data_IF_329085395943
#
_entry.id   IF_329085395943
#
_cell.length_a   1.000
_cell.length_b   1.000
_cell.length_c   1.000
_cell.angle_alpha   90.00
_cell.angle_beta   90.00
_cell.angle_gamma   90.00
#
_symmetry.space_group_name_H-M   'P 1'
#
loop_
_entity.id
_entity.type
_entity.pdbx_description
1 polymer ?
#
# COMPACT_ATOMS: atom_id res chain seq x y z
N UNK A 1 22.96 -12.29 2.37
CA UNK A 1 22.37 -11.90 1.92
C UNK A 1 21.11 -10.54 2.28
N UNK A 2 20.42 -10.16 1.16
CA UNK A 2 19.07 -9.30 2.41
C UNK A 2 18.39 -9.92 2.99
N UNK A 3 17.73 -9.14 4.24
CA UNK A 3 17.11 -9.80 5.30
C UNK A 3 15.88 -10.37 4.21
N UNK A 4 15.40 -9.68 3.88
CA UNK A 4 14.27 -10.26 3.09
C UNK A 4 13.98 -11.25 1.98
N UNK A 5 15.63 -11.57 1.37
CA UNK A 5 15.78 -12.81 0.87
C UNK A 5 15.76 -14.05 1.96
N UNK A 6 16.82 -13.96 3.15
CA UNK A 6 16.48 -15.10 3.75
C UNK A 6 15.14 -15.57 4.70
N UNK A 7 14.37 -14.35 4.71
CA UNK A 7 13.09 -14.44 5.10
C UNK A 7 11.98 -15.75 4.49
N UNK A 8 12.36 -14.59 2.57
CA UNK A 8 11.61 -15.80 1.28
C UNK A 8 12.16 -17.21 1.68
N UNK A 9 13.40 -17.13 1.47
CA UNK A 9 14.11 -18.64 1.41
C UNK A 9 13.56 -19.40 2.80
N UNK A 10 13.70 -18.76 3.77
CA UNK A 10 12.83 -19.33 5.37
C UNK A 10 11.72 -20.22 5.10
N UNK A 11 10.34 -19.56 4.64
CA UNK A 11 9.39 -19.01 3.91
C UNK A 11 9.17 -20.56 2.85
N UNK A 12 10.11 -20.38 1.92
CA UNK A 12 9.66 -21.68 0.76
C UNK A 12 10.19 -23.12 1.61
N UNK A 13 11.43 -22.82 2.61
CA UNK A 13 11.66 -24.03 3.50
C UNK A 13 10.73 -24.41 4.45
N UNK A 14 9.59 -23.58 4.96
CA UNK A 14 9.11 -24.14 5.95
C UNK A 14 7.45 -25.10 5.13
N UNK A 15 7.38 -23.93 4.12
CA UNK A 15 6.33 -24.72 2.95
C UNK A 15 6.58 -26.34 2.70
N UNK A 16 7.67 -26.79 2.14
CA UNK A 16 8.61 -27.68 2.14
C UNK A 16 8.61 -28.93 2.64
N UNK A 17 8.89 -28.18 3.96
CA UNK A 17 9.10 -29.62 5.22
C UNK A 17 8.07 -29.70 6.22
N UNK A 18 6.77 -28.54 6.15
CA UNK A 18 6.08 -28.86 7.13
C UNK A 18 5.29 -29.60 7.73
N UNK A 19 4.90 -30.95 6.25
CA UNK A 19 4.05 -32.39 6.48
C UNK A 19 5.37 -33.34 6.85
N UNK A 20 5.99 -33.26 6.89
CA UNK A 20 7.77 -34.43 7.37
C UNK A 20 7.87 -34.42 9.09
N UNK A 21 6.65 -32.96 9.67
CA UNK A 21 7.34 -32.64 11.16
C UNK A 21 6.16 -33.53 11.50
N UNK A 22 6.66 -33.98 12.41
CA UNK A 22 5.03 -34.74 13.44
C UNK A 22 5.37 -34.10 14.76
N UNK A 23 5.78 -33.82 15.17
CA UNK A 23 5.99 -33.14 16.76
C UNK A 23 6.42 -31.56 16.87
N UNK A 24 5.95 -31.11 17.88
CA UNK A 24 6.44 -29.87 18.74
C UNK A 24 8.06 -29.20 18.63
N UNK A 25 8.53 -30.18 19.33
CA UNK A 25 9.94 -30.62 19.13
C UNK A 25 10.81 -30.68 17.75
N UNK A 26 10.33 -31.17 16.54
CA UNK A 26 10.84 -31.00 15.15
C UNK A 26 10.11 -29.90 14.48
N UNK A 27 9.41 -29.31 15.22
CA UNK A 27 8.94 -27.61 15.14
C UNK A 27 10.11 -26.87 14.98
N UNK A 28 9.89 -27.04 16.52
CA UNK A 28 11.17 -26.08 17.30
C UNK A 28 12.52 -25.58 16.52
N UNK A 29 12.54 -27.34 16.42
CA UNK A 29 14.48 -27.44 15.46
C UNK A 29 14.37 -26.60 13.97
N UNK A 30 13.06 -27.56 13.62
CA UNK A 30 13.01 -27.11 11.98
C UNK A 30 12.77 -25.88 11.39
N UNK A 31 12.10 -24.89 12.32
CA UNK A 31 11.27 -23.76 11.83
C UNK A 31 11.25 -22.77 12.87
N UNK A 32 11.55 -22.96 14.41
CA UNK A 32 11.43 -21.72 15.37
C UNK A 32 12.77 -21.33 15.40
N UNK A 33 13.76 -22.38 15.87
CA UNK A 33 15.74 -21.90 16.00
C UNK A 33 15.99 -21.20 14.44
N UNK A 34 15.46 -22.07 13.40
CA UNK A 34 16.36 -21.51 12.13
C UNK A 34 15.32 -20.04 11.78
N UNK A 35 14.31 -19.50 12.41
CA UNK A 35 13.73 -17.68 12.44
C UNK A 35 14.26 -17.21 13.12
N UNK A 36 14.29 -17.71 14.58
CA UNK A 36 15.31 -16.83 15.70
C UNK A 36 16.75 -16.53 14.82
N UNK A 37 17.78 -17.20 14.50
CA UNK A 37 19.01 -17.02 13.43
C UNK A 37 18.62 -16.10 12.26
N UNK A 38 17.65 -16.42 11.77
CA UNK A 38 17.58 -15.19 10.59
C UNK A 38 16.92 -13.99 11.15
N UNK A 39 16.96 -13.73 12.45
CA UNK A 39 16.30 -12.53 12.99
C UNK A 39 18.17 -11.90 13.72
N UNK A 40 18.75 -12.85 13.34
CA UNK A 40 20.56 -12.83 14.20
C UNK A 40 20.81 -13.18 15.55
N UNK A 41 19.91 -13.72 16.10
CA UNK A 41 20.32 -13.87 17.00
C UNK A 41 21.12 -15.55 17.36
N UNK A 42 21.89 -15.76 17.68
CA UNK A 42 22.76 -16.91 17.91
C UNK A 42 22.17 -17.74 19.43
N UNK A 43 21.16 -19.11 18.26
CA UNK A 43 20.60 -19.75 19.08
C UNK A 43 21.08 -21.05 19.96
N UNK A 44 22.92 -20.82 19.28
CA UNK A 44 23.91 -21.82 19.80
C UNK A 44 24.24 -20.78 21.79
N UNK A 45 24.19 -19.67 21.45
CA UNK A 45 24.64 -18.92 22.65
C UNK A 45 23.36 -18.88 23.84
N UNK A 46 24.10 -19.87 24.60
CA UNK A 46 22.67 -19.63 25.88
C UNK A 46 22.98 -18.15 26.69
N UNK A 47 23.53 -17.36 26.63
CA UNK A 47 23.65 -16.07 26.88
C UNK A 47 22.71 -14.87 26.23
N UNK A 48 22.81 -15.43 25.14
CA UNK A 48 21.73 -15.10 23.83
C UNK A 48 20.25 -15.31 23.68
N UNK A 49 20.39 -16.81 23.64
CA UNK A 49 18.98 -17.63 23.33
C UNK A 49 19.12 -18.73 24.44
N UNK A 50 18.27 -18.35 25.49
CA UNK A 50 18.55 -19.29 27.03
C UNK A 50 17.41 -20.68 26.22
N UNK A 51 17.43 -21.74 26.14
CA UNK A 51 16.34 -22.46 25.91
C UNK A 51 15.57 -22.57 27.48
N UNK A 52 14.09 -23.38 27.20
CA UNK A 52 14.06 -23.73 28.64
C UNK A 52 13.85 -22.78 30.02
N UNK A 53 13.14 -21.31 29.33
CA UNK A 53 13.60 -20.38 30.27
C UNK A 53 13.01 -20.34 31.37
N UNK A 54 13.27 -20.43 32.84
CA UNK A 54 12.42 -20.28 33.94
C UNK A 54 12.68 -18.97 34.28
N UNK A 55 11.35 -18.09 34.68
CA UNK A 55 11.16 -16.91 35.28
C UNK A 55 10.69 -17.62 37.13
N UNK A 56 11.67 -16.89 37.68
CA UNK A 56 11.77 -17.21 39.29
C UNK A 56 10.32 -17.12 39.65
N UNK A 57 9.25 -18.01 40.11
CA UNK A 57 7.87 -17.60 40.53
C UNK A 57 7.89 -18.62 41.94
N UNK A 58 7.75 -18.24 43.13
CA UNK A 58 7.71 -18.81 44.57
C UNK A 58 6.45 -19.63 44.93
N UNK A 59 5.33 -19.79 43.79
CA UNK A 59 4.21 -20.69 44.10
C UNK A 59 4.22 -21.91 43.04
N UNK A 60 4.69 -22.11 41.71
CA UNK A 60 4.55 -23.44 40.89
C UNK A 60 6.24 -23.48 40.20
N UNK A 61 6.53 -24.86 41.02
CA UNK A 61 8.01 -24.99 40.20
C UNK A 61 7.85 -25.89 39.38
N UNK A 62 8.31 -25.80 37.78
CA UNK A 62 8.65 -26.43 37.13
C UNK A 62 7.88 -25.88 35.57
N UNK A 63 7.39 -25.03 35.49
CA UNK A 63 6.46 -24.37 34.27
C UNK A 63 7.84 -23.91 33.65
N UNK A 64 8.02 -23.80 32.14
CA UNK A 64 9.03 -23.26 31.53
C UNK A 64 8.57 -22.83 30.50
N UNK A 65 9.32 -21.39 29.94
CA UNK A 65 8.94 -20.95 28.36
C UNK A 65 10.47 -21.61 27.33
N UNK A 66 9.74 -21.81 26.22
CA UNK A 66 10.88 -22.39 24.88
C UNK A 66 12.02 -22.09 24.97
N UNK A 67 11.88 -20.31 24.72
CA UNK A 67 13.24 -19.54 24.59
C UNK A 67 13.11 -18.75 24.95
N UNK A 68 13.62 -18.09 25.34
CA UNK A 68 14.15 -16.64 25.88
C UNK A 68 15.46 -15.85 24.93
N UNK A 69 15.01 -14.75 24.28
CA UNK A 69 15.85 -13.69 23.93
C UNK A 69 16.53 -13.42 25.04
N UNK A 70 17.90 -12.79 25.35
CA UNK A 70 18.73 -12.55 26.40
C UNK A 70 19.10 -10.78 25.67
N UNK A 71 18.55 -9.65 26.16
CA UNK A 71 20.14 -8.66 26.40
C UNK A 71 20.13 -7.94 27.64
N UNK A 72 21.71 -7.94 27.32
CA UNK A 72 22.47 -7.97 28.54
C UNK A 72 22.01 -8.74 29.83
N UNK A 73 22.04 -9.73 29.76
CA UNK A 73 21.55 -10.70 30.43
C UNK A 73 20.02 -10.73 30.92
N UNK A 74 19.05 -9.93 30.89
CA UNK A 74 17.48 -9.88 30.92
C UNK A 74 16.99 -10.53 29.99
N UNK A 75 15.94 -10.91 30.34
CA UNK A 75 15.39 -11.28 29.07
C UNK A 75 13.90 -10.04 28.36
N UNK A 76 14.53 -10.24 27.24
CA UNK A 76 13.55 -9.21 26.43
C UNK A 76 12.51 -9.78 25.85
N UNK A 77 12.53 -10.80 25.18
CA UNK A 77 11.78 -11.37 24.02
C UNK A 77 11.58 -12.93 25.06
N UNK A 78 10.19 -13.32 25.26
CA UNK A 78 9.88 -14.62 25.15
C UNK A 78 9.33 -15.70 24.36
N UNK A 79 9.87 -16.63 24.45
CA UNK A 79 9.08 -17.34 22.93
C UNK A 79 8.29 -18.72 23.52
N UNK A 80 7.33 -18.74 23.23
CA UNK A 80 6.24 -20.13 23.35
C UNK A 80 6.26 -20.26 22.03
N UNK A 81 6.30 -21.81 21.81
CA UNK A 81 6.21 -22.40 20.52
C UNK A 81 5.02 -23.50 20.29
N UNK A 82 4.60 -24.07 19.61
CA UNK A 82 3.38 -25.35 19.24
C UNK A 82 3.44 -26.02 18.26
N UNK A 83 3.19 -27.37 17.95
CA UNK A 83 3.15 -28.12 16.38
C UNK A 83 2.64 -27.38 16.02
N UNK A 84 3.09 -27.36 14.26
CA UNK A 84 3.03 -26.43 13.22
C UNK A 84 1.43 -26.63 13.10
N UNK A 85 0.46 -27.63 13.08
CA UNK A 85 -0.46 -28.09 12.98
C UNK A 85 -1.52 -27.48 13.51
N UNK A 86 -1.27 -27.25 15.01
CA UNK A 86 -2.11 -26.43 16.31
C UNK A 86 -2.47 -25.11 15.53
N UNK A 87 -3.25 -24.63 16.41
CA UNK A 87 -3.91 -22.97 16.29
C UNK A 87 -2.73 -22.58 17.74
N UNK A 88 -2.53 -21.60 17.60
CA UNK A 88 -1.97 -20.12 17.93
C UNK A 88 -3.42 -19.94 19.36
N UNK A 89 -3.19 -20.45 20.23
CA UNK A 89 -3.93 -19.61 21.37
C UNK A 89 -3.27 -19.09 22.89
N UNK A 90 -3.58 -17.67 23.05
CA UNK A 90 -2.58 -16.98 23.38
C UNK A 90 -2.70 -17.79 25.45
N UNK A 91 -4.45 -17.73 25.67
CA UNK A 91 -5.09 -17.47 27.11
C UNK A 91 -4.73 -19.42 27.48
N UNK A 92 -4.57 -20.07 26.50
CA UNK A 92 -3.77 -21.21 27.24
C UNK A 92 -2.32 -21.19 27.04
N UNK A 93 -1.64 -20.12 26.51
CA UNK A 93 -0.25 -20.30 26.59
C UNK A 93 0.79 -20.01 27.89
N UNK A 94 1.93 -21.14 27.73
CA UNK A 94 2.65 -20.32 29.14
C UNK A 94 2.95 -19.07 28.97
N UNK A 95 3.42 -18.27 28.02
CA UNK A 95 3.86 -17.38 27.98
C UNK A 95 2.77 -16.15 28.43
N UNK A 96 1.50 -15.91 28.34
CA UNK A 96 0.96 -15.29 29.25
C UNK A 96 0.95 -15.20 31.22
N UNK A 97 1.21 -16.65 31.66
CA UNK A 97 1.96 -16.49 32.90
C UNK A 97 3.01 -16.03 33.13
N UNK A 98 4.03 -16.24 32.01
CA UNK A 98 5.44 -15.84 32.75
C UNK A 98 5.83 -14.56 31.92
N UNK A 99 4.77 -13.66 30.96
CA UNK A 99 5.22 -12.48 30.81
C UNK A 99 4.84 -11.34 32.01
N UNK A 100 4.00 -11.79 33.15
CA UNK A 100 4.20 -11.38 34.00
C UNK A 100 4.80 -10.93 35.58
N UNK A 101 5.77 -12.23 35.04
CA UNK A 101 6.99 -11.93 36.49
C UNK A 101 8.27 -12.09 35.67
N UNK A 102 8.73 -11.48 34.47
CA UNK A 102 9.71 -11.21 33.97
C UNK A 102 9.85 -9.84 33.64
N UNK A 103 11.12 -9.33 33.14
CA UNK A 103 11.11 -8.30 32.83
C UNK A 103 11.22 -7.83 31.24
N UNK A 104 10.59 -8.69 30.49
CA UNK A 104 11.00 -8.97 29.07
C UNK A 104 9.17 -7.93 28.60
N UNK A 105 9.60 -7.81 27.59
CA UNK A 105 8.66 -6.69 26.85
C UNK A 105 8.06 -6.60 25.74
N UNK A 106 8.83 -8.61 25.46
CA UNK A 106 7.96 -8.68 24.02
C UNK A 106 8.00 -10.44 24.26
N UNK A 107 6.37 -10.72 24.11
CA UNK A 107 6.15 -12.57 23.83
C UNK A 107 5.82 -12.38 22.35
N UNK A 108 6.41 -13.75 22.11
CA UNK A 108 6.02 -14.82 20.57
C UNK A 108 5.91 -16.03 20.60
N UNK A 109 4.49 -15.94 20.28
CA UNK A 109 4.00 -17.14 20.63
C UNK A 109 4.07 -17.86 18.79
N UNK A 110 3.96 -18.91 18.43
CA UNK A 110 4.80 -19.02 17.14
C UNK A 110 4.19 -20.79 16.88
N UNK A 111 3.90 -21.60 15.56
CA UNK A 111 3.76 -23.28 15.39
C UNK A 111 4.52 -22.87 14.62
N UNK A 112 5.65 -21.92 13.69
CA UNK A 112 6.77 -22.20 12.99
C UNK A 112 6.35 -21.54 11.51
N UNK A 113 4.83 -21.57 11.11
CA UNK A 113 4.15 -21.23 9.98
C UNK A 113 3.65 -19.78 10.40
N UNK A 114 2.96 -19.25 11.60
CA UNK A 114 2.59 -18.28 12.22
C UNK A 114 3.27 -17.51 13.02
N UNK A 115 3.93 -16.19 13.40
CA UNK A 115 4.34 -16.08 14.12
C UNK A 115 3.25 -14.83 14.65
N UNK A 116 2.76 -14.55 16.23
CA UNK A 116 2.55 -13.42 17.13
C UNK A 116 3.69 -12.95 17.38
N UNK A 117 3.33 -11.63 17.69
CA UNK A 117 4.02 -10.86 18.87
C UNK A 117 3.28 -10.19 19.71
N UNK A 118 3.46 -10.18 20.57
CA UNK A 118 2.65 -9.49 22.07
C UNK A 118 3.74 -8.86 22.86
N UNK A 119 3.06 -7.67 23.84
CA UNK A 119 3.29 -6.80 24.53
C UNK A 119 2.86 -6.16 25.37
N UNK A 120 3.02 -5.48 26.70
CA UNK A 120 2.54 -5.09 27.75
C UNK A 120 1.70 -3.63 27.68
N UNK A 121 1.11 -3.13 26.22
CA UNK A 121 0.69 -1.70 26.24
C UNK A 121 -0.59 -1.41 26.92
N UNK A 122 -1.63 -2.37 27.30
CA UNK A 122 -3.22 -1.86 27.83
C UNK A 122 -2.38 -2.19 29.64
N UNK A 123 -1.36 -2.76 29.96
CA UNK A 123 -0.90 -2.98 31.62
C UNK A 123 -0.26 -3.18 31.44
N UNK A 124 1.36 -2.73 32.37
CA UNK A 124 2.52 -2.69 32.66
C UNK A 124 2.74 -4.47 32.63
N UNK A 125 3.57 -4.98 32.38
CA UNK A 125 3.99 -6.27 32.44
C UNK A 125 2.91 -7.42 31.95
N UNK A 126 1.90 -7.05 31.96
CA UNK A 126 0.42 -7.46 32.18
C UNK A 126 0.37 -8.03 30.33
N UNK A 127 0.85 -9.30 29.64
CA UNK A 127 0.80 -9.46 28.29
C UNK A 127 -0.62 -8.96 27.29
N UNK A 128 -0.78 -8.62 26.22
CA UNK A 128 -1.73 -8.21 25.96
C UNK A 128 -3.01 -9.50 25.17
N UNK A 129 -3.96 -9.19 25.10
CA UNK A 129 -4.85 -10.63 24.91
C UNK A 129 -4.35 -10.56 23.12
N UNK A 130 -4.13 -9.20 22.78
CA UNK A 130 -4.47 -9.70 20.90
C UNK A 130 -3.05 -9.33 20.78
N UNK A 131 -2.51 -9.63 19.85
CA UNK A 131 -1.14 -9.48 19.15
C UNK A 131 -1.28 -8.37 18.14
N UNK A 132 0.00 -7.27 18.57
CA UNK A 132 0.32 -6.57 17.98
C UNK A 132 0.77 -6.39 16.81
N UNK A 133 1.13 -7.46 16.13
CA UNK A 133 2.31 -7.90 14.98
C UNK A 133 1.99 -9.26 14.76
N UNK A 134 1.15 -9.69 13.30
CA UNK A 134 0.98 -11.42 13.00
C UNK A 134 2.27 -11.07 11.81
N UNK A 135 2.73 -12.72 11.38
CA UNK A 135 3.96 -12.29 10.50
C UNK A 135 3.92 -13.89 10.20
N UNK A 136 3.13 -14.39 8.68
CA UNK A 136 2.76 -15.46 8.39
C UNK A 136 3.78 -15.63 7.48
N UNK A 137 5.09 -16.91 7.39
CA UNK A 137 6.03 -17.06 6.39
C UNK A 137 5.39 -17.86 5.43
N UNK A 138 4.66 -18.02 4.72
CA UNK A 138 3.87 -18.56 3.70
C UNK A 138 3.25 -17.66 2.96
N UNK A 139 2.90 -16.35 3.30
CA UNK A 139 1.73 -15.18 3.00
C UNK A 139 2.81 -13.69 3.49
N UNK A 140 3.98 -13.50 2.66
CA UNK A 140 5.03 -12.55 3.10
C UNK A 140 4.35 -11.32 2.39
N UNK A 141 4.27 -10.36 3.01
CA UNK A 141 3.62 -8.95 2.48
C UNK A 141 5.17 -8.24 2.67
N UNK A 142 5.78 -6.79 1.72
CA UNK A 142 7.36 -6.38 1.63
C UNK A 142 6.89 -5.55 3.01
N UNK A 143 5.47 -5.00 3.58
CA UNK A 143 5.27 -4.00 4.22
C UNK A 143 5.48 -5.40 5.50
N UNK A 144 5.30 -6.19 6.00
CA UNK A 144 5.99 -6.79 7.11
C UNK A 144 7.24 -7.40 7.68
N UNK A 145 7.77 -7.61 6.60
CA UNK A 145 8.94 -7.83 6.26
C UNK A 145 10.21 -6.43 6.97
N UNK A 146 9.58 -4.99 6.82
CA UNK A 146 10.12 -3.91 7.58
C UNK A 146 9.57 -4.13 9.07
N UNK A 147 8.08 -4.44 9.14
CA UNK A 147 8.22 -4.46 10.16
C UNK A 147 9.10 -6.06 11.28
N UNK A 148 9.18 -7.21 10.77
CA UNK A 148 9.74 -7.48 11.51
C UNK A 148 11.21 -7.76 11.04
N UNK A 149 11.93 -6.67 10.78
CA UNK A 149 13.17 -6.34 10.82
C UNK A 149 13.88 -5.66 11.78
N UNK A 150 12.84 -5.08 12.44
CA UNK A 150 12.71 -4.43 13.75
C UNK A 150 13.27 -5.28 15.15
N UNK A 151 12.56 -6.32 14.94
CA UNK A 151 13.11 -7.08 15.77
C UNK A 151 14.00 -8.17 15.84
N UNK A 152 15.13 -8.03 14.06
CA UNK A 152 16.26 -8.22 14.27
C UNK A 152 17.45 -8.07 14.72
N UNK A 153 18.65 -8.53 15.41
CA UNK A 153 19.78 -8.34 16.70
C UNK A 153 20.04 -6.76 16.53
N UNK A 154 20.25 -6.54 15.40
CA UNK A 154 21.38 -5.26 14.66
C UNK A 154 20.23 -4.12 14.77
N UNK A 155 18.58 -4.52 14.62
CA UNK A 155 17.96 -2.61 15.16
C UNK A 155 16.88 -3.17 16.34
N UNK A 156 17.22 -3.97 17.11
CA UNK A 156 16.46 -4.35 18.00
C UNK A 156 16.23 -2.95 19.16
N UNK A 157 15.48 -2.09 19.10
CA UNK A 157 15.58 -1.32 20.05
C UNK A 157 14.21 -1.20 20.83
N UNK A 158 13.96 -1.50 22.37
CA UNK A 158 12.80 -1.80 23.42
C UNK A 158 11.65 -0.02 23.10
N UNK A 159 12.20 0.85 23.16
CA UNK A 159 11.61 2.19 23.02
C UNK A 159 10.88 2.00 21.36
N UNK A 160 11.57 2.18 20.12
CA UNK A 160 11.19 2.17 19.44
C UNK A 160 9.99 1.31 18.70
N UNK A 161 10.53 -0.26 19.26
CA UNK A 161 9.47 -1.31 18.66
C UNK A 161 8.13 -1.14 19.73
N UNK A 162 8.18 -0.60 21.01
CA UNK A 162 6.91 -0.44 21.80
C UNK A 162 6.22 1.01 21.57
N UNK A 163 6.75 1.98 20.38
CA UNK A 163 6.31 2.91 19.99
C UNK A 163 5.11 2.44 18.59
N UNK A 164 6.34 1.59 17.69
CA UNK A 164 5.82 0.80 16.74
C UNK A 164 4.19 -0.30 17.18
N UNK A 165 4.79 -0.68 18.16
CA UNK A 165 3.80 -1.54 18.76
C UNK A 165 2.44 -1.23 19.00
N UNK A 166 2.14 -0.02 19.49
CA UNK A 166 0.57 0.79 19.50
C UNK A 166 0.25 1.24 18.46
N UNK A 167 1.24 2.13 17.38
CA UNK A 167 0.87 2.06 16.23
C UNK A 167 0.11 0.97 15.30
N UNK A 168 0.81 -0.16 15.48
CA UNK A 168 0.45 -1.00 14.79
C UNK A 168 -0.90 -1.75 15.18
N UNK A 169 -1.21 -1.66 16.74
CA UNK A 169 -2.25 -2.07 17.39
C UNK A 169 -3.64 -1.64 16.80
N UNK A 170 -3.31 0.03 17.31
CA UNK A 170 -4.63 1.03 16.61
C UNK A 170 -5.08 0.67 15.13
N UNK A 171 -3.87 0.59 14.31
CA UNK A 171 -4.15 0.27 13.23
C UNK A 171 -4.85 -0.58 12.48
N UNK A 172 -4.45 -2.05 13.33
CA UNK A 172 -5.30 -3.58 13.12
C UNK A 172 -6.53 -2.91 13.69
N UNK A 173 -6.72 -2.50 14.50
CA UNK A 173 -8.35 -2.15 15.46
C UNK A 173 -8.90 -1.15 14.39
N UNK A 174 -8.61 -0.36 13.84
CA UNK A 174 -9.10 0.67 13.11
C UNK A 174 -9.08 0.11 11.41
N UNK A 175 -8.32 -1.23 10.96
CA UNK A 175 -8.89 -2.13 10.01
C UNK A 175 -9.80 -2.34 9.99
N UNK A 176 -10.13 -3.04 11.30
CA UNK A 176 -11.26 -4.34 11.60
C UNK A 176 -12.17 -3.18 11.62
N UNK A 177 -12.32 -2.23 12.40
CA UNK A 177 -13.75 -1.37 12.25
C UNK A 177 -13.84 -0.83 10.99
N UNK A 178 -12.78 -0.15 9.93
CA UNK A 178 -13.23 0.17 8.88
C UNK A 178 -14.17 -0.86 8.16
N UNK A 179 -13.36 -1.94 8.20
CA UNK A 179 -13.78 -3.57 7.78
C UNK A 179 -15.20 -3.76 7.70
N UNK A 180 -15.79 -3.94 9.18
CA UNK A 180 -16.74 -3.84 9.98
C UNK A 180 -18.25 -2.76 9.25
N UNK A 181 -17.42 -1.40 9.46
CA UNK A 181 -18.45 -0.47 8.98
C UNK A 181 -18.45 -0.82 7.60
N UNK A 182 -17.59 -1.29 5.98
CA UNK A 182 -18.01 -1.20 4.98
C UNK A 182 -18.82 -2.69 5.11
N UNK A 183 -18.89 -3.49 5.43
CA UNK A 183 -19.55 -4.45 5.28
C UNK A 183 -21.11 -4.13 6.19
N UNK A 184 -21.35 -3.57 6.90
CA UNK A 184 -22.20 -3.24 7.48
C UNK A 184 -22.18 -1.71 8.42
N UNK A 185 -22.38 -0.60 7.66
CA UNK A 185 -22.50 0.68 7.80
C UNK A 185 -23.04 0.93 9.23
N UNK A 186 -22.75 1.32 10.27
CA UNK A 186 -23.21 1.57 11.15
C UNK A 186 -24.21 3.25 11.27
N UNK A 187 -25.41 3.33 11.98
CA UNK A 187 -26.40 4.68 11.96
C UNK A 187 -24.67 5.49 12.07
N UNK A 188 -23.94 5.64 12.78
CA UNK A 188 -22.71 6.50 13.41
C UNK A 188 -22.09 7.10 11.72
N UNK A 189 -21.88 6.12 10.92
CA UNK A 189 -20.85 6.57 9.27
C UNK A 189 -22.19 6.84 8.71
N UNK A 190 -23.21 6.48 8.81
CA UNK A 190 -24.32 6.86 7.84
C UNK A 190 -25.25 8.49 8.36
N UNK A 191 -25.12 8.65 9.41
CA UNK A 191 -25.57 9.90 9.65
C UNK A 191 -24.01 10.77 9.63
N UNK A 192 -22.57 10.57 9.34
CA UNK A 192 -21.67 11.45 9.12
C UNK A 192 -21.77 11.64 7.32
N UNK A 193 -22.10 11.23 6.90
CA UNK A 193 -22.51 11.10 5.05
C UNK A 193 -23.62 11.79 4.46
N UNK A 194 -24.81 11.46 5.60
CA UNK A 194 -25.89 11.79 5.34
C UNK A 194 -25.58 13.59 5.78
N UNK A 195 -25.33 13.80 6.61
CA UNK A 195 -25.26 15.39 6.73
C UNK A 195 -24.48 15.98 5.87
N UNK A 196 -23.79 15.64 5.22
CA UNK A 196 -23.01 16.24 4.17
C UNK A 196 -23.76 16.13 2.58
N UNK A 197 -24.38 15.19 2.62
CA UNK A 197 -25.34 15.50 1.22
C UNK A 197 -26.71 15.53 1.82
N UNK A 198 -27.57 15.14 2.68
CA UNK A 198 -29.11 15.73 2.66
C UNK A 198 -29.23 16.96 3.78
N UNK A 199 -29.88 17.96 3.28
CA UNK A 199 -30.46 19.13 3.75
C UNK A 199 -31.17 19.46 4.26
N UNK A 200 -31.91 18.23 4.86
CA UNK A 200 -32.86 18.32 5.43
C UNK A 200 -33.01 17.60 6.89
N UNK A 201 -33.81 17.56 7.79
CA UNK A 201 -34.01 16.95 9.11
C UNK A 201 -33.45 15.24 8.69
N UNK A 202 -32.51 14.84 9.53
CA UNK A 202 -32.29 13.47 9.58
C UNK A 202 -33.19 12.67 10.50
N UNK A 203 -34.32 12.05 10.31
CA UNK A 203 -35.46 11.39 10.89
C UNK A 203 -35.29 10.01 10.44
N UNK A 204 -35.52 8.93 11.43
CA UNK A 204 -35.10 7.57 11.50
C UNK A 204 -35.55 6.92 10.33
N UNK A 205 -36.19 7.14 9.25
CA UNK A 205 -36.94 7.05 8.02
C UNK A 205 -35.87 7.19 6.88
N UNK A 206 -35.34 8.98 7.28
CA UNK A 206 -34.26 9.13 6.20
C UNK A 206 -32.67 8.39 6.30
N UNK A 207 -32.51 8.23 7.79
CA UNK A 207 -31.06 7.87 8.00
C UNK A 207 -31.34 6.29 7.64
N UNK A 208 -32.49 5.39 7.71
CA UNK A 208 -32.71 4.10 7.38
C UNK A 208 -32.18 3.94 5.66
N UNK A 209 -33.21 4.64 5.19
CA UNK A 209 -32.68 4.51 3.62
C UNK A 209 -31.24 5.06 3.17
N UNK A 210 -31.19 6.33 3.73
CA UNK A 210 -29.36 6.45 3.48
C UNK A 210 -28.64 5.00 3.78
N UNK A 211 -28.84 4.63 5.02
CA UNK A 211 -27.86 3.40 5.15
C UNK A 211 -27.98 2.47 4.00
N UNK A 212 -28.69 2.04 3.37
CA UNK A 212 -29.30 1.14 2.60
C UNK A 212 -28.47 1.37 0.94
N UNK A 213 -28.45 2.96 0.99
CA UNK A 213 -27.73 3.50 -0.09
C UNK A 213 -26.06 3.79 -0.36
N UNK A 214 -26.03 3.60 1.31
CA UNK A 214 -24.23 3.98 1.82
C UNK A 214 -23.97 2.22 1.79
N UNK A 215 -24.33 1.66 2.26
CA UNK A 215 -24.36 0.23 2.14
C UNK A 215 -23.76 -0.34 -0.05
N UNK A 216 -24.96 -0.23 -0.57
CA UNK A 216 -24.64 -0.21 -1.60
C UNK A 216 -23.66 0.68 -2.49
N UNK A 217 -23.31 2.18 -2.25
CA UNK A 217 -21.99 2.70 -2.71
C UNK A 217 -20.65 2.28 -2.05
N UNK A 218 -20.83 1.76 -1.10
CA UNK A 218 -19.23 1.39 -0.51
C UNK A 218 -19.01 0.21 -0.97
N UNK A 219 -20.42 -0.93 -1.52
CA UNK A 219 -19.77 -2.33 -2.33
C UNK A 219 -19.71 -2.06 -3.79
N UNK A 220 -20.26 -0.78 -4.08
CA UNK A 220 -20.12 -0.65 -5.53
C UNK A 220 -18.37 0.03 -6.03
N UNK A 221 -18.43 0.80 -4.97
CA UNK A 221 -17.04 1.51 -5.03
C UNK A 221 -15.85 0.79 -4.99
N UNK A 222 -16.03 -0.07 -3.89
CA UNK A 222 -14.98 -0.88 -3.84
C UNK A 222 -14.64 -2.29 -5.17
N UNK A 223 -15.75 -2.59 -5.73
CA UNK A 223 -15.74 -3.17 -7.03
C UNK A 223 -14.90 -2.61 -8.37
N UNK A 224 -15.24 -1.27 -8.02
CA UNK A 224 -14.93 -0.21 -9.18
C UNK A 224 -13.19 -0.43 -9.15
N UNK A 225 -12.84 -0.22 -7.81
CA UNK A 225 -11.06 -0.16 -7.40
C UNK A 225 -11.27 -1.29 -7.72
N UNK A 226 -11.51 -2.49 -7.75
CA UNK A 226 -11.03 -3.65 -7.58
C UNK A 226 -10.74 -4.43 -9.12
N UNK A 227 -12.09 -4.26 -10.10
CA UNK A 227 -11.87 -4.04 -11.73
C UNK A 227 -10.83 -2.81 -12.49
N UNK A 228 -10.69 -2.04 -11.44
CA UNK A 228 -9.12 -0.92 -11.77
C UNK A 228 -8.50 -1.72 -12.27
N UNK A 229 -7.69 -2.33 -10.59
CA UNK A 229 -6.81 -2.65 -10.43
C UNK A 229 -6.49 -3.85 -11.03
N UNK A 230 -7.17 -5.08 -11.36
CA UNK A 230 -7.19 -6.00 -12.41
C UNK A 230 -7.22 -5.97 -13.78
N UNK A 231 -7.56 -4.54 -14.50
CA UNK A 231 -7.83 -3.96 -15.44
C UNK A 231 -6.25 -3.53 -15.73
N UNK A 232 -5.76 -2.90 -14.78
CA UNK A 232 -4.00 -2.72 -14.57
C UNK A 232 -3.57 -3.66 -14.44
N UNK A 233 -3.44 -4.50 -13.87
CA UNK A 233 -2.32 -5.91 -13.71
C UNK A 233 -2.75 -6.66 -14.66
N UNK A 234 -3.66 -6.59 -15.61
CA UNK A 234 -3.87 -7.81 -17.03
C UNK A 234 -3.31 -6.83 -18.29
N UNK A 235 -3.57 -5.93 -18.23
CA UNK A 235 -2.64 -4.64 -19.13
C UNK A 235 -1.09 -5.10 -19.33
N UNK A 236 -1.14 -5.42 -17.99
CA UNK A 236 0.98 -5.58 -17.41
C UNK A 236 1.42 -6.61 -17.86
N UNK A 237 0.27 -8.17 -18.02
CA UNK A 237 0.78 -9.50 -18.25
C UNK A 237 0.09 -9.58 -19.65
N UNK A 238 -0.11 -8.55 -20.46
CA UNK A 238 -0.75 -8.43 -22.15
C UNK A 238 0.54 -8.22 -23.04
N UNK A 239 1.79 -7.51 -22.00
CA UNK A 239 2.47 -6.60 -22.81
C UNK A 239 3.70 -7.26 -22.78
N UNK A 240 3.71 -8.62 -22.66
CA UNK A 240 4.81 -10.08 -22.81
C UNK A 240 4.63 -10.64 -24.10
N UNK A 241 3.79 -10.49 -24.70
CA UNK A 241 4.21 -11.36 -26.02
C UNK A 241 3.32 -10.11 -27.18
N UNK A 242 4.14 -10.38 -28.53
CA UNK A 242 3.75 -9.15 -29.76
C UNK A 242 2.79 -8.72 -30.25
N UNK A 243 1.84 -7.96 -30.53
CA UNK A 243 0.55 -7.73 -30.89
C UNK A 243 0.17 -8.38 -32.78
N UNK A 244 -0.36 -9.32 -32.28
CA UNK A 244 -1.46 -9.90 -33.73
C UNK A 244 -2.35 -8.68 -33.06
N UNK A 245 -2.71 -8.15 -35.00
CA UNK A 245 -3.32 -6.93 -35.28
C UNK A 245 -4.81 -8.33 -35.90
N UNK A 246 -6.34 -8.25 -34.94
CA UNK A 246 -7.33 -8.31 -35.43
C UNK A 246 -8.31 -7.23 -35.07
N UNK A 247 -9.27 -6.34 -36.42
CA UNK A 247 -9.99 -5.43 -36.15
C UNK A 247 -11.11 -6.04 -36.27
N UNK A 248 -12.35 -5.51 -35.78
CA UNK A 248 -13.58 -4.85 -35.72
C UNK A 248 -14.50 -4.77 -35.13
N UNK A 249 -15.15 -3.30 -34.78
CA UNK A 249 -16.87 -2.96 -34.79
C UNK A 249 -17.38 -3.47 -33.48
N UNK A 250 -18.61 -2.88 -32.88
CA UNK A 250 -19.28 -2.00 -33.22
C UNK A 250 -19.98 -0.98 -31.79
N UNK A 251 -19.74 0.22 -31.73
CA UNK A 251 -21.34 0.54 -30.94
C UNK A 251 -21.63 0.41 -29.81
N UNK A 252 -21.33 1.65 -28.69
CA UNK A 252 -22.37 2.33 -27.93
C UNK A 252 -22.71 2.88 -26.77
N UNK A 253 -22.66 4.05 -26.78
CA UNK A 253 -23.43 5.36 -25.81
C UNK A 253 -22.79 5.43 -24.07
N UNK A 254 -22.31 6.29 -24.24
CA UNK A 254 -22.08 7.17 -22.91
C UNK A 254 -22.21 6.88 -21.45
N UNK A 255 -21.47 7.17 -20.66
CA UNK A 255 -21.51 8.60 -19.45
C UNK A 255 -20.16 9.35 -19.12
N UNK A 256 -20.66 10.57 -19.09
CA UNK A 256 -19.33 11.04 -18.19
C UNK A 256 -19.25 11.51 -16.80
N UNK A 257 -18.89 11.02 -16.20
CA UNK A 257 -18.93 11.09 -14.20
C UNK A 257 -17.34 11.71 -14.22
N UNK A 258 -17.72 13.01 -13.71
CA UNK A 258 -16.09 13.81 -12.93
C UNK A 258 -15.65 13.56 -11.53
N UNK A 259 -14.41 12.78 -11.74
CA UNK A 259 -14.10 12.42 -10.87
C UNK A 259 -13.07 13.74 -10.72
N UNK A 260 -12.96 14.31 -9.12
CA UNK A 260 -11.90 15.42 -8.60
C UNK A 260 -10.61 14.94 -8.90
N UNK A 261 -10.10 15.79 -9.74
CA UNK A 261 -8.45 15.03 -9.70
C UNK A 261 -7.64 16.25 -8.69
N UNK A 262 -6.30 15.95 -8.21
CA UNK A 262 -5.42 16.32 -7.30
C UNK A 262 -4.42 16.48 -8.64
N UNK A 263 -4.00 17.88 -8.97
CA UNK A 263 -3.35 18.24 -10.12
C UNK A 263 -1.48 17.27 -9.84
N UNK A 264 -1.70 16.57 -10.42
CA UNK A 264 -0.43 15.24 -10.41
C UNK A 264 0.20 14.93 -11.94
N UNK A 265 1.36 16.20 -12.28
CA UNK A 265 1.81 16.15 -13.65
C UNK A 265 2.37 14.27 -14.27
N UNK A 266 1.61 13.91 -14.44
CA UNK A 266 2.23 12.46 -15.02
C UNK A 266 3.25 12.53 -15.92
N UNK A 267 4.14 11.36 -15.96
CA UNK A 267 5.23 11.05 -16.55
C UNK A 267 4.93 10.91 -18.56
N UNK A 268 3.95 11.02 -18.32
CA UNK A 268 3.16 10.77 -20.16
C UNK A 268 2.99 12.28 -20.17
N UNK A 269 2.55 13.27 -19.48
CA UNK A 269 2.63 14.65 -20.22
C UNK A 269 3.79 15.47 -19.98
N UNK A 270 4.68 15.13 -18.96
CA UNK A 270 6.14 15.32 -19.47
C UNK A 270 6.74 14.90 -20.46
N UNK A 271 6.25 13.65 -21.34
CA UNK A 271 6.88 13.30 -22.35
C UNK A 271 5.95 13.95 -23.50
N UNK A 272 4.91 13.78 -23.81
CA UNK A 272 3.89 15.22 -24.29
C UNK A 272 4.50 16.58 -24.83
N UNK A 273 5.00 16.71 -23.69
CA UNK A 273 5.77 18.19 -23.34
C UNK A 273 6.74 18.12 -24.16
N UNK A 274 8.11 17.44 -24.04
CA UNK A 274 9.21 16.84 -24.46
C UNK A 274 9.30 16.67 -25.87
N UNK A 275 8.06 16.07 -26.82
CA UNK A 275 7.99 16.13 -27.74
C UNK A 275 7.40 17.63 -28.40
N UNK A 276 6.15 18.05 -27.90
CA UNK A 276 5.77 19.54 -28.43
C UNK A 276 7.02 20.09 -28.19
N UNK A 277 7.78 20.63 -27.43
CA UNK A 277 8.79 21.41 -26.91
C UNK A 277 9.94 21.08 -27.90
N UNK A 278 10.04 19.73 -28.57
CA UNK A 278 11.55 19.41 -29.65
C UNK A 278 10.86 19.51 -31.14
N UNK A 279 9.20 19.56 -31.32
CA UNK A 279 8.71 19.84 -32.55
C UNK A 279 8.89 21.47 -32.64
N UNK A 280 8.49 21.87 -31.76
CA UNK A 280 8.89 24.04 -31.90
C UNK A 280 9.98 24.02 -31.21
N UNK A 281 10.68 23.73 -31.29
CA UNK A 281 12.36 23.96 -31.11
C UNK A 281 13.15 24.84 -32.09
N UNK A 282 12.47 24.27 -33.80
CA UNK A 282 13.08 24.46 -34.73
C UNK A 282 12.37 25.76 -35.42
N UNK A 283 11.85 26.33 -34.80
CA UNK A 283 10.81 28.14 -34.92
C UNK A 283 11.26 28.82 -33.62
N UNK A 284 10.91 28.50 -32.37
CA UNK A 284 11.21 29.26 -31.25
C UNK A 284 12.29 28.80 -29.78
N UNK A 285 13.15 29.51 -29.46
CA UNK A 285 13.82 29.31 -28.25
C UNK A 285 13.19 28.54 -27.62
N UNK A 286 13.78 27.03 -27.09
CA UNK A 286 12.77 26.48 -26.01
C UNK A 286 12.58 26.88 -24.61
N UNK A 287 13.46 28.45 -24.24
CA UNK A 287 12.99 28.85 -22.89
C UNK A 287 11.60 29.53 -23.25
N UNK A 288 10.91 29.74 -24.55
CA UNK A 288 10.02 30.68 -24.34
C UNK A 288 8.58 29.57 -24.39
N UNK A 289 8.66 28.19 -24.32
CA UNK A 289 8.14 27.27 -24.08
C UNK A 289 7.98 26.72 -22.87
N UNK A 290 6.38 27.25 -22.33
CA UNK A 290 6.27 26.87 -20.62
C UNK A 290 5.01 25.92 -20.69
N UNK A 291 4.70 24.68 -19.58
CA UNK A 291 3.88 24.01 -19.64
C UNK A 291 3.07 24.69 -18.04
N UNK A 292 1.64 24.49 -18.30
CA UNK A 292 0.98 24.55 -17.09
C UNK A 292 -0.02 23.16 -16.64
N UNK A 293 -0.17 22.51 -15.71
CA UNK A 293 -0.73 21.48 -15.38
C UNK A 293 -2.33 21.98 -15.20
N UNK A 294 -3.12 21.38 -15.28
CA UNK A 294 -4.32 21.67 -14.89
C UNK A 294 -5.27 20.52 -14.98
N UNK A 295 -6.55 20.59 -14.40
CA UNK A 295 -7.46 19.28 -13.51
C UNK A 295 -7.91 18.67 -14.63
N UNK A 296 -7.82 18.84 -16.10
CA UNK A 296 -8.59 18.47 -16.71
C UNK A 296 -7.71 18.19 -17.85
N UNK A 297 -6.89 18.89 -18.60
CA UNK A 297 -5.76 18.97 -19.06
C UNK A 297 -4.05 19.77 -18.73
N UNK A 298 -3.61 19.35 -19.58
CA UNK A 298 -2.08 19.88 -19.46
C UNK A 298 -1.88 20.41 -20.79
N UNK A 299 -1.88 22.05 -20.52
CA UNK A 299 -1.54 23.27 -20.85
C UNK A 299 0.20 23.25 -21.31
N UNK A 300 0.64 23.79 -23.08
CA UNK A 300 1.74 23.94 -23.24
C UNK A 300 1.76 25.06 -23.77
N UNK A 301 2.25 26.27 -23.21
CA UNK A 301 2.35 27.34 -23.56
C UNK A 301 3.30 28.44 -23.93
N UNK A 302 2.92 29.54 -24.90
CA UNK A 302 4.13 30.44 -25.40
C UNK A 302 4.50 31.54 -24.38
N UNK A 303 6.54 32.14 -24.26
CA UNK A 303 5.92 32.75 -22.43
C UNK A 303 5.69 32.71 -21.45
N UNK A 304 5.25 31.56 -21.45
CA UNK A 304 4.51 31.17 -20.03
C UNK A 304 2.70 32.17 -19.77
N UNK A 305 2.04 32.44 -20.93
CA UNK A 305 1.13 33.17 -20.85
C UNK A 305 -0.23 32.67 -21.33
N UNK A 306 -0.98 32.42 -20.37
CA UNK A 306 -1.89 31.44 -20.60
C UNK A 306 -3.11 32.22 -21.85
N UNK A 307 -2.49 32.95 -22.23
CA UNK A 307 -3.41 34.31 -24.10
C UNK A 307 -2.91 33.61 -25.14
N UNK A 308 -1.09 32.84 -25.01
CA UNK A 308 -0.52 31.86 -25.95
C UNK A 308 -0.96 30.83 -25.94
N UNK A 309 -1.78 30.04 -25.32
CA UNK A 309 -1.97 28.71 -25.35
C UNK A 309 -1.66 27.61 -26.75
N UNK A 310 -0.34 27.10 -26.76
CA UNK A 310 -0.28 26.37 -28.40
C UNK A 310 -0.76 25.37 -28.47
N UNK A 311 -0.89 24.65 -27.30
CA UNK A 311 -2.07 23.22 -27.42
C UNK A 311 -2.28 22.76 -25.63
N UNK A 312 -3.07 21.90 -25.85
CA UNK A 312 -3.52 21.36 -24.68
C UNK A 312 -3.42 19.40 -24.90
N UNK A 313 -2.82 18.85 -24.16
CA UNK A 313 -2.79 17.65 -24.21
C UNK A 313 -3.52 17.26 -22.84
N UNK A 314 -4.91 15.86 -23.31
CA UNK A 314 -6.08 15.63 -22.86
C UNK A 314 -5.87 14.19 -22.47
N UNK A 315 -4.30 13.73 -21.72
CA UNK A 315 -3.90 12.45 -21.17
C UNK A 315 -4.99 11.75 -19.68
N UNK A 316 -5.90 12.53 -19.28
CA UNK A 316 -6.47 12.21 -17.98
C UNK A 316 -7.28 11.01 -18.57
N UNK A 317 -7.47 10.62 -19.78
CA UNK A 317 -9.05 9.38 -19.58
C UNK A 317 -8.02 8.84 -21.06
N UNK A 318 -8.70 7.70 -20.85
CA UNK A 318 -8.60 6.25 -21.82
C UNK A 318 -8.19 7.04 -23.07
N UNK A 319 -8.48 7.30 -23.93
CA UNK A 319 -8.12 7.98 -25.02
C UNK A 319 -7.59 9.23 -24.64
N UNK A 320 -6.41 9.69 -25.77
CA UNK A 320 -5.52 10.93 -25.42
C UNK A 320 -5.77 11.79 -26.76
N UNK A 321 -6.03 12.97 -26.68
CA UNK A 321 -6.66 13.81 -27.17
C UNK A 321 -5.28 14.93 -27.70
N UNK A 322 -5.01 15.82 -28.07
CA UNK A 322 -4.74 17.18 -28.49
C UNK A 322 -5.42 18.39 -28.64
N UNK A 323 -5.80 19.47 -27.99
CA UNK A 323 -6.46 20.35 -28.45
C UNK A 323 -5.49 21.44 -29.33
N UNK A 324 -5.55 21.62 -30.34
CA UNK A 324 -4.98 22.40 -31.17
C UNK A 324 -5.98 23.88 -31.48
N UNK A 325 -5.12 24.88 -31.42
CA UNK A 325 -5.68 26.25 -31.89
C UNK A 325 -5.95 27.05 -32.94
N UNK A 326 -7.36 27.37 -33.74
CA UNK A 326 -7.50 28.52 -35.36
C UNK A 326 -6.87 29.55 -34.35
N UNK A 327 -7.25 30.63 -36.00
CA UNK A 327 -6.80 31.44 -35.97
C UNK A 327 -8.34 32.75 -34.82
N UNK A 328 -9.36 31.95 -34.80
CA UNK A 328 -10.27 32.36 -33.83
C UNK A 328 -10.03 31.97 -32.37
N UNK A 329 -9.25 31.25 -32.40
CA UNK A 329 -8.80 30.79 -31.31
C UNK A 329 -9.52 29.36 -30.55
N UNK A 330 -10.20 28.93 -31.52
CA UNK A 330 -11.50 28.22 -31.68
C UNK A 330 -10.34 26.64 -31.13
N UNK A 331 -10.83 26.05 -30.06
CA UNK A 331 -10.13 24.67 -29.91
C UNK A 331 -11.06 23.42 -30.48
N UNK A 332 -9.87 23.03 -31.24
CA UNK A 332 -10.47 21.75 -32.21
C UNK A 332 -9.52 20.13 -31.08
N UNK A 333 -10.47 19.36 -30.70
CA UNK A 333 -9.85 17.92 -30.08
C UNK A 333 -9.50 17.25 -31.29
N UNK A 334 -8.12 16.65 -31.51
CA UNK A 334 -7.86 15.25 -32.20
C UNK A 334 -7.36 14.09 -31.21
N UNK A 335 -8.17 12.82 -31.43
CA UNK A 335 -7.55 11.44 -30.96
C UNK A 335 -6.41 11.18 -31.32
N UNK A 336 -5.81 10.97 -30.60
CA UNK A 336 -3.81 10.44 -30.71
C UNK A 336 -3.96 9.09 -30.20
N UNK A 337 -3.94 8.08 -31.17
CA UNK A 337 -3.80 6.68 -30.74
C UNK A 337 -1.93 6.12 -30.02
N UNK A 338 -1.49 7.15 -30.48
CA UNK A 338 0.08 6.94 -29.36
C UNK A 338 0.46 8.52 -28.92
N UNK A 339 1.67 8.56 -28.52
CA UNK A 339 1.53 9.76 -27.87
C UNK A 339 2.79 10.51 -29.03
N UNK A 340 3.47 9.58 -30.42
CA UNK A 340 3.96 9.86 -31.25
C UNK A 340 3.26 10.67 -32.28
N UNK A 341 2.07 10.79 -32.49
CA UNK A 341 1.10 10.67 -33.42
C UNK A 341 1.06 12.59 -32.88
N UNK A 342 1.81 13.06 -31.88
CA UNK A 342 2.22 14.37 -31.59
C UNK A 342 2.84 15.20 -33.11
N UNK A 343 3.55 14.18 -33.13
CA UNK A 343 4.47 14.95 -34.67
C UNK A 343 3.80 15.01 -36.03
N UNK A 344 2.55 14.30 -36.19
CA UNK A 344 1.51 14.58 -37.08
C UNK A 344 0.83 16.32 -36.92
N UNK A 345 1.20 16.81 -35.60
CA UNK A 345 0.76 18.12 -35.85
C UNK A 345 1.54 19.10 -35.46
N UNK A 346 2.86 18.74 -36.02
CA UNK A 346 4.16 19.82 -36.49
C UNK A 346 3.48 21.15 -37.07
N UNK A 347 2.67 20.92 -38.23
CA UNK A 347 2.67 21.98 -38.86
C UNK A 347 1.56 23.12 -38.66
N UNK A 348 0.45 22.68 -37.27
CA UNK A 348 -0.16 23.92 -37.09
C UNK A 348 -0.08 24.15 -35.71
N UNK A 349 1.10 23.11 -34.72
CA UNK A 349 1.78 24.06 -33.60
C UNK A 349 2.62 25.08 -34.26
N UNK A 350 3.35 25.04 -35.82
CA UNK A 350 3.91 26.18 -35.50
C UNK A 350 2.99 27.41 -35.90
N UNK A 351 2.31 27.07 -37.18
CA UNK A 351 1.33 27.96 -37.38
C UNK A 351 0.71 28.88 -35.90
N UNK A 352 -0.25 28.25 -34.95
CA UNK A 352 -0.30 28.67 -33.78
C UNK A 352 0.59 29.45 -32.88
N UNK A 353 2.23 29.31 -33.22
CA UNK A 353 2.95 30.27 -32.39
C UNK A 353 3.26 30.85 -33.40
N UNK A 354 3.64 30.86 -34.74
CA UNK A 354 4.04 31.89 -35.72
C UNK A 354 2.51 32.80 -35.90
N UNK A 355 1.18 33.08 -35.23
CA UNK A 355 0.33 33.77 -34.98
C UNK A 355 0.52 34.72 -34.04
N UNK A 356 1.09 34.10 -32.86
CA UNK A 356 1.29 34.94 -31.54
C UNK A 356 2.18 35.66 -31.85
N UNK A 357 3.31 35.15 -32.14
CA UNK A 357 4.45 36.30 -32.57
C UNK A 357 4.35 37.08 -33.33
N UNK A 358 3.02 37.30 -34.40
CA UNK A 358 2.71 37.91 -35.28
C UNK A 358 1.87 39.15 -34.61
N UNK A 359 1.01 38.90 -33.74
CA UNK A 359 0.08 39.44 -32.64
C UNK A 359 1.10 40.19 -31.63
N UNK A 360 2.24 40.36 -31.22
CA UNK A 360 3.27 41.17 -30.84
C UNK A 360 3.66 42.05 -31.39
N UNK A 361 3.76 42.20 -32.84
CA UNK A 361 3.49 43.66 -33.60
C UNK A 361 2.24 44.04 -33.96
N UNK A 362 2.03 45.08 -33.20
CA UNK A 362 1.15 46.28 -33.71
C UNK A 362 1.68 47.68 -33.67
N UNK A 363 2.18 48.56 -34.32
CA UNK A 363 2.73 49.97 -34.43
C UNK A 363 3.74 50.24 -33.72
N UNK A 364 4.77 49.76 -34.14
CA UNK A 364 5.47 51.23 -34.56
C UNK A 364 6.32 51.25 -36.54
#
# INVERSE_FOLDING_TARGET
>A
MDFKDEIKLFGDKVEKLKNQIQTEEATKNAFIMPFIKVLGYDVFDPFEVMPEFIADIGIKKGEKVDYAILKEGKPSILIECKHWGESLDPHNSQLFRYFHTTSAKFGLLSNGIIYRFYTDLAEQNKMDDKPFFEFNVTDIKDNQIEELKKFHKSYFNLESIQTTASELKYMNELKTLINAEFQNPSEGLVKLFAKQIYRGMLTSKVVEQLGALTKKSIQQYINDLITERLKSALKKENDAEPPEVEKEATTAVAVIEEKGAVIETTEEEKEGYMIVKTILRQRVKPARIAYRDALSYFAILLDDNNRKTICRLYFNSSRKYIGTFDEQKKETKTELMTIDDLFKFEEVLHKTVEWYDAEKAPAN
#
